data_IF_605810849259
#
_entry.id   IF_605810849259
#
_cell.length_a   1.000
_cell.length_b   1.000
_cell.length_c   1.000
_cell.angle_alpha   90.00
_cell.angle_beta   90.00
_cell.angle_gamma   90.00
#
_symmetry.space_group_name_H-M   'P 1'
#
loop_
_entity.id
_entity.type
_entity.pdbx_description
1 polymer ?
#
# COMPACT_ATOMS: atom_id res chain seq x y z
N UNK A 1 10.10 21.67 23.36
CA UNK A 1 9.86 20.78 21.49
C UNK A 1 11.00 20.02 22.16
N UNK A 2 12.50 20.20 23.06
CA UNK A 2 13.69 19.46 22.86
C UNK A 2 13.81 18.27 23.71
N UNK A 3 12.55 17.75 23.89
CA UNK A 3 12.64 16.29 24.78
C UNK A 3 13.16 14.91 23.73
N UNK A 4 12.89 15.18 22.33
CA UNK A 4 13.31 14.06 21.79
C UNK A 4 14.81 13.87 21.96
N UNK A 5 15.93 14.86 22.13
CA UNK A 5 16.43 15.08 22.37
C UNK A 5 17.64 14.60 23.69
N UNK A 6 16.34 14.14 25.04
CA UNK A 6 16.95 13.82 26.05
C UNK A 6 17.42 12.22 25.74
N UNK A 7 18.21 11.89 26.71
CA UNK A 7 18.66 10.34 26.75
C UNK A 7 18.00 9.42 26.15
N UNK A 8 17.64 8.72 25.01
CA UNK A 8 17.28 7.10 25.04
C UNK A 8 15.59 7.53 24.28
N UNK A 9 15.27 8.80 24.01
CA UNK A 9 14.14 9.69 23.68
C UNK A 9 14.08 9.22 22.04
N UNK A 10 15.44 10.09 21.60
CA UNK A 10 15.67 9.88 19.93
C UNK A 10 15.62 8.32 19.52
N UNK A 11 16.93 7.41 20.74
CA UNK A 11 16.67 6.65 19.93
C UNK A 11 15.21 5.51 19.87
N UNK A 12 14.06 5.34 20.43
CA UNK A 12 13.01 5.12 21.22
C UNK A 12 11.96 5.94 19.72
N UNK A 13 12.26 6.73 19.20
CA UNK A 13 11.46 7.35 18.05
C UNK A 13 11.96 6.68 17.01
N UNK A 14 13.52 6.95 16.87
CA UNK A 14 14.02 6.27 15.35
C UNK A 14 13.84 5.06 15.38
N UNK A 15 13.48 4.21 16.19
CA UNK A 15 13.65 2.83 16.09
C UNK A 15 11.85 2.79 15.75
N UNK A 16 11.03 3.40 15.75
CA UNK A 16 9.39 3.56 15.75
C UNK A 16 9.49 3.62 14.29
N UNK A 17 9.96 4.98 14.13
CA UNK A 17 10.48 5.31 12.54
C UNK A 17 11.13 4.26 11.34
N UNK A 18 12.03 3.53 11.91
CA UNK A 18 12.37 2.66 10.87
C UNK A 18 11.36 1.52 10.87
N UNK A 19 10.84 1.23 11.99
CA UNK A 19 9.65 0.16 12.20
C UNK A 19 8.24 0.48 11.30
N UNK A 20 7.86 1.45 11.35
CA UNK A 20 6.77 2.01 10.21
C UNK A 20 7.37 2.10 9.14
N UNK A 21 8.71 2.13 8.42
CA UNK A 21 9.21 1.80 7.38
C UNK A 21 9.31 0.76 6.75
N UNK A 22 9.80 -0.68 7.87
CA UNK A 22 9.89 -2.08 7.83
C UNK A 22 8.47 -2.25 7.01
N UNK A 23 7.13 -2.32 8.12
CA UNK A 23 5.92 -2.75 8.11
C UNK A 23 5.41 -1.54 6.72
N UNK A 24 5.74 -0.74 6.39
CA UNK A 24 5.17 0.00 4.83
C UNK A 24 5.78 -1.04 3.82
N UNK A 25 6.91 -1.03 3.75
CA UNK A 25 7.76 -1.54 2.71
C UNK A 25 7.02 -3.37 2.74
N UNK A 26 6.87 -3.56 3.45
CA UNK A 26 6.31 -5.87 3.65
C UNK A 26 5.09 -5.13 2.88
N UNK A 27 4.64 -4.19 3.65
CA UNK A 27 3.27 -4.46 3.34
C UNK A 27 2.89 -3.83 1.47
N UNK A 28 3.34 -2.97 1.48
CA UNK A 28 3.40 -2.41 0.06
C UNK A 28 3.88 -3.80 -0.85
N UNK A 29 4.86 -4.78 -0.52
CA UNK A 29 5.39 -5.38 -1.57
C UNK A 29 4.14 -6.82 -1.84
N UNK A 30 3.31 -6.96 -0.58
CA UNK A 30 2.07 -7.74 -0.75
C UNK A 30 1.19 -7.16 -1.08
N UNK A 31 1.23 -5.94 -1.02
CA UNK A 31 -0.12 -5.48 -1.48
C UNK A 31 0.07 -4.92 -3.57
N UNK A 32 1.35 -5.14 -3.96
CA UNK A 32 2.02 -5.24 -5.17
C UNK A 32 1.78 -6.65 -5.91
N UNK A 33 2.29 -8.15 -5.05
CA UNK A 33 1.79 -8.65 -5.67
C UNK A 33 0.74 -9.20 -5.92
N UNK A 34 0.05 -9.24 -5.00
CA UNK A 34 -1.42 -9.66 -4.61
C UNK A 34 -2.67 -8.34 -5.26
N UNK A 35 -2.15 -7.33 -5.33
CA UNK A 35 -3.11 -6.28 -5.98
C UNK A 35 -2.80 -6.42 -7.81
N UNK A 36 -1.43 -7.11 -7.73
CA UNK A 36 -1.51 -7.24 -9.59
C UNK A 36 -2.09 -8.66 -9.61
N UNK A 37 -1.95 -9.38 -9.30
CA UNK A 37 -2.49 -11.02 -9.08
C UNK A 37 -3.90 -10.88 -8.95
N UNK A 38 -4.91 -9.91 -8.72
CA UNK A 38 -6.04 -9.47 -8.58
C UNK A 38 -6.99 -8.54 -9.62
N UNK A 39 -5.78 -7.75 -10.29
CA UNK A 39 -5.92 -7.18 -11.56
C UNK A 39 -5.89 -8.33 -12.54
N UNK A 40 -4.96 -9.31 -12.59
CA UNK A 40 -5.04 -10.09 -13.45
C UNK A 40 -6.49 -10.91 -13.75
N UNK A 41 -6.92 -11.48 -12.68
CA UNK A 41 -8.26 -12.13 -12.25
C UNK A 41 -9.36 -11.20 -12.78
N UNK A 42 -9.49 -9.74 -12.73
CA UNK A 42 -10.36 -8.73 -13.02
C UNK A 42 -10.29 -8.52 -14.59
N UNK A 43 -9.63 -8.60 -15.26
CA UNK A 43 -9.20 -8.75 -16.57
C UNK A 43 -9.41 -9.87 -17.67
N UNK A 44 -9.10 -10.82 -16.48
CA UNK A 44 -9.41 -12.34 -17.33
C UNK A 44 -11.03 -12.75 -17.94
N UNK A 45 -10.27 -13.35 -18.78
CA UNK A 45 -11.81 -13.86 -19.83
C UNK A 45 -12.51 -15.11 -18.96
N UNK A 46 -12.18 -15.37 -17.82
CA UNK A 46 -12.71 -16.23 -16.97
C UNK A 46 -13.76 -15.70 -15.99
N UNK A 47 -15.24 -15.74 -16.01
CA UNK A 47 -16.28 -15.31 -15.09
C UNK A 47 -15.71 -15.86 -13.63
N UNK A 48 -15.37 -16.95 -13.05
CA UNK A 48 -14.94 -16.87 -12.00
C UNK A 48 -13.81 -16.00 -10.95
N UNK A 49 -12.80 -16.10 -11.94
CA UNK A 49 -11.65 -15.12 -11.42
C UNK A 49 -12.25 -13.80 -11.25
N UNK A 50 -13.01 -13.38 -12.50
CA UNK A 50 -13.34 -12.13 -12.13
C UNK A 50 -14.52 -11.84 -11.10
N UNK A 51 -15.31 -12.70 -11.07
CA UNK A 51 -16.02 -12.38 -9.85
C UNK A 51 -15.03 -12.66 -8.19
N UNK A 52 -14.58 -13.85 -7.72
CA UNK A 52 -13.45 -13.74 -7.15
C UNK A 52 -12.56 -12.50 -6.66
N UNK A 53 -12.02 -11.81 -7.93
CA UNK A 53 -11.38 -10.43 -7.55
C UNK A 53 -11.79 -9.67 -6.90
N UNK A 54 -13.87 -9.41 -7.58
CA UNK A 54 -14.79 -8.33 -7.74
C UNK A 54 -14.95 -8.35 -6.05
N UNK A 55 -15.19 -9.45 -5.53
CA UNK A 55 -16.02 -9.79 -4.03
C UNK A 55 -14.03 -9.36 -3.62
N UNK A 56 -13.05 -9.87 -3.63
CA UNK A 56 -12.21 -9.25 -2.35
C UNK A 56 -12.07 -7.65 -2.63
N UNK A 57 -12.34 -7.32 -3.95
CA UNK A 57 -11.75 -5.31 -4.26
C UNK A 57 -13.07 -4.93 -3.04
N UNK A 58 -14.06 -5.56 -3.41
CA UNK A 58 -15.32 -5.21 -2.95
C UNK A 58 -15.60 -5.26 -1.52
N UNK A 59 -14.94 -6.40 -0.75
CA UNK A 59 -15.29 -6.28 1.03
C UNK A 59 -13.87 -5.22 1.45
N UNK A 60 -12.54 -5.98 0.70
CA UNK A 60 -12.21 -4.93 1.77
C UNK A 60 -12.02 -3.34 1.25
N UNK A 61 -12.45 -3.01 0.30
CA UNK A 61 -12.34 -1.12 0.26
C UNK A 61 -13.58 -1.27 0.81
N UNK A 62 -14.57 -1.62 1.23
CA UNK A 62 -15.74 -1.52 2.13
C UNK A 62 -15.78 -1.90 3.21
N UNK A 63 -14.40 -2.58 3.83
CA UNK A 63 -14.42 -2.90 5.29
C UNK A 63 -13.02 -1.52 5.94
N UNK A 64 -13.60 -0.92 7.36
CA UNK A 64 -12.91 -0.54 7.52
C UNK A 64 -11.23 -0.99 7.88
N UNK A 65 -10.21 -0.12 8.19
CA UNK A 65 -9.01 -0.75 7.65
C UNK A 65 -8.59 -1.83 9.66
N UNK A 66 -9.06 -1.04 10.36
CA UNK A 66 -9.34 -1.23 11.85
C UNK A 66 -9.76 -2.57 12.25
N UNK A 67 -11.28 -3.14 11.56
CA UNK A 67 -11.78 -3.83 11.27
C UNK A 67 -10.83 -4.93 10.85
N UNK A 68 -9.94 -5.04 10.01
CA UNK A 68 -9.63 -5.94 9.06
C UNK A 68 -8.05 -6.83 10.20
N UNK A 69 -7.58 -5.25 10.66
CA UNK A 69 -6.59 -5.26 11.66
C UNK A 69 -7.30 -6.20 12.87
N UNK A 70 -8.21 -5.92 13.65
CA UNK A 70 -9.08 -6.50 13.98
C UNK A 70 -9.32 -8.46 13.75
N UNK A 71 -9.64 -8.39 12.63
CA UNK A 71 -10.38 -9.66 12.32
C UNK A 71 -8.32 -10.75 12.43
N UNK A 72 -7.64 -10.26 11.61
CA UNK A 72 -6.45 -10.81 12.03
C UNK A 72 -5.64 -10.76 13.04
N UNK A 73 -5.69 -10.22 13.76
CA UNK A 73 -5.20 -10.10 15.33
C UNK A 73 -5.84 -10.61 16.12
N UNK A 74 -7.22 -10.82 16.43
CA UNK A 74 -7.75 -11.40 17.12
C UNK A 74 -8.90 -12.94 16.61
N UNK A 75 -8.84 -12.87 15.46
CA UNK A 75 -10.16 -14.20 14.65
C UNK A 75 -9.15 -14.64 14.50
N UNK A 76 -7.55 -14.87 13.86
CA UNK A 76 -6.92 -16.46 13.47
C UNK A 76 -6.64 -17.03 14.28
N UNK A 77 -5.82 -16.00 15.73
CA UNK A 77 -5.34 -17.08 16.70
C UNK A 77 -6.03 -18.19 16.98
N UNK A 78 -7.40 -18.46 17.15
CA UNK A 78 -8.65 -18.99 17.74
C UNK A 78 -8.59 -20.51 16.39
N UNK A 79 -8.19 -20.35 15.34
CA UNK A 79 -8.17 -20.89 14.10
C UNK A 79 -7.10 -21.74 14.03
N UNK A 80 -5.98 -21.58 15.34
CA UNK A 80 -4.70 -22.10 15.56
C UNK A 80 -3.45 -21.15 14.49
N UNK A 81 -3.59 -19.95 13.96
CA UNK A 81 -2.69 -19.49 13.24
C UNK A 81 -2.38 -18.36 13.71
N UNK A 82 -0.58 -18.62 14.15
CA UNK A 82 -0.27 -18.13 15.31
C UNK A 82 0.89 -17.33 14.44
N UNK A 83 1.09 -16.12 14.30
CA UNK A 83 2.07 -15.55 13.65
C UNK A 83 2.63 -13.71 14.50
N UNK A 84 3.77 -13.53 14.03
CA UNK A 84 4.43 -12.11 15.37
C UNK A 84 2.94 -10.93 14.57
N UNK A 85 3.17 -10.08 15.61
CA UNK A 85 2.79 -8.94 15.27
C UNK A 85 2.68 -8.18 13.97
N UNK A 86 3.84 -7.83 13.61
CA UNK A 86 4.19 -7.84 12.41
C UNK A 86 3.77 -8.31 11.34
N UNK A 87 4.11 -9.71 11.14
CA UNK A 87 3.26 -10.18 9.81
C UNK A 87 1.54 -10.30 9.98
N UNK A 88 0.62 -9.96 11.25
CA UNK A 88 -0.65 -9.67 11.35
C UNK A 88 -1.16 -8.15 10.44
N UNK A 89 0.29 -7.88 10.97
CA UNK A 89 0.34 -6.09 10.72
C UNK A 89 -0.09 -5.93 8.86
N UNK A 90 1.61 -6.63 8.64
CA UNK A 90 1.34 -6.67 6.59
C UNK A 90 0.41 -7.37 6.46
N UNK A 91 -0.38 -8.70 6.79
CA UNK A 91 -1.44 -9.34 6.00
C UNK A 91 -2.77 -8.57 6.47
N UNK A 92 -3.03 -7.64 7.62
CA UNK A 92 -4.11 -6.50 7.05
C UNK A 92 -3.87 -5.64 6.18
N UNK A 93 -2.97 -4.79 6.41
CA UNK A 93 -2.54 -3.62 5.76
C UNK A 93 -2.08 -3.77 4.04
N UNK A 94 -1.46 -5.16 3.81
CA UNK A 94 -0.83 -5.22 2.65
C UNK A 94 -1.93 -5.73 1.50
N UNK A 95 -3.13 -6.40 2.34
CA UNK A 95 -4.40 -7.26 1.51
C UNK A 95 -5.50 -6.33 1.50
N UNK A 96 -5.57 -5.02 2.70
CA UNK A 96 -6.43 -3.57 2.00
C UNK A 96 -5.78 -2.99 0.79
N UNK A 97 -4.46 -2.77 1.22
CA UNK A 97 -3.53 -1.76 0.14
C UNK A 97 -3.64 -2.46 -1.73
N UNK A 98 -3.62 -3.82 -1.49
CA UNK A 98 -3.68 -4.61 -2.52
C UNK A 98 -5.18 -4.35 -3.61
N UNK A 99 -6.09 -3.97 -2.59
CA UNK A 99 -7.48 -4.04 -3.23
C UNK A 99 -7.25 -2.39 -3.64
N UNK A 100 -6.67 -1.61 -3.36
CA UNK A 100 -6.67 -0.18 -3.82
C UNK A 100 -5.55 -0.38 -5.15
N UNK A 101 -4.37 -0.85 -5.23
CA UNK A 101 -3.78 -1.52 -6.77
C UNK A 101 -3.86 -1.97 -7.17
N UNK A 102 -5.37 -2.93 -7.27
CA UNK A 102 -6.08 -3.89 -8.59
C UNK A 102 -6.38 -2.80 -9.00
N UNK A 103 -7.61 -2.17 -8.39
CA UNK A 103 -8.31 -0.94 -9.03
C UNK A 103 -7.06 -0.13 -9.67
N UNK A 104 -6.05 0.63 -9.30
CA UNK A 104 -4.99 1.37 -10.33
C UNK A 104 -5.02 0.53 -11.19
N UNK A 105 -4.58 -0.68 -11.43
CA UNK A 105 -4.12 -1.23 -12.56
C UNK A 105 -4.92 -1.56 -13.39
N UNK A 106 -6.17 -2.37 -13.12
CA UNK A 106 -7.75 -2.74 -13.98
C UNK A 106 -7.89 -1.46 -14.51
N UNK A 107 -7.97 -0.32 -13.71
CA UNK A 107 -8.10 1.24 -14.08
C UNK A 107 -7.68 1.75 -15.39
N UNK A 108 -6.00 1.51 -15.24
CA UNK A 108 -5.24 1.88 -16.45
C UNK A 108 -5.40 0.77 -17.09
N UNK A 109 -5.64 -0.17 -17.26
CA UNK A 109 -5.61 -1.01 -18.52
C UNK A 109 -6.59 -0.52 -19.28
N UNK A 110 -8.20 -0.20 -18.59
CA UNK A 110 -9.07 0.30 -19.44
C UNK A 110 -8.82 1.55 -19.77
N UNK A 111 -7.62 2.15 -19.50
CA UNK A 111 -7.83 3.46 -20.15
C UNK A 111 -7.26 3.37 -21.67
N UNK A 112 -6.08 2.39 -21.91
CA UNK A 112 -6.19 2.19 -23.52
C UNK A 112 -7.29 2.05 -24.64
N UNK A 113 -7.08 2.74 -25.06
CA UNK A 113 -8.35 3.04 -26.43
C UNK A 113 -8.60 1.39 -27.01
N UNK A 114 -9.86 1.13 -27.17
CA UNK A 114 -9.82 -0.86 -27.55
C UNK A 114 -9.65 -0.63 -29.20
N UNK A 115 -9.47 0.45 -29.66
CA UNK A 115 -8.65 0.85 -31.04
C UNK A 115 -7.38 0.05 -31.21
N UNK A 116 -6.60 0.09 -30.67
CA UNK A 116 -5.10 -0.06 -30.23
C UNK A 116 -4.56 -1.28 -30.53
N UNK A 117 -5.73 -2.12 -29.48
CA UNK A 117 -6.01 -3.39 -29.63
C UNK A 117 -6.75 -3.91 -30.89
N UNK A 118 -7.23 -3.12 -31.61
CA UNK A 118 -8.34 -3.49 -32.94
C UNK A 118 -7.07 -3.49 -33.83
N UNK A 119 -5.98 -2.71 -34.06
CA UNK A 119 -5.46 -1.98 -34.82
C UNK A 119 -4.07 -3.24 -34.88
N UNK A 120 -3.82 -3.52 -33.50
CA UNK A 120 -2.84 -4.86 -33.26
C UNK A 120 -3.24 -6.31 -33.95
N UNK A 121 -4.84 -6.37 -33.84
CA UNK A 121 -5.04 -7.59 -34.08
C UNK A 121 -5.43 -7.71 -35.89
N UNK A 122 -5.54 -6.64 -36.45
CA UNK A 122 -5.68 -6.21 -37.88
C UNK A 122 -4.08 -6.73 -38.66
N UNK A 123 -3.03 -6.53 -37.82
CA UNK A 123 -1.48 -6.65 -37.98
C UNK A 123 -1.37 -7.56 -37.81
N UNK A 124 -2.16 -8.75 -37.42
CA UNK A 124 -1.84 -10.04 -37.28
C UNK A 124 -1.23 -10.11 -36.04
N UNK A 125 -1.04 -9.81 -34.91
CA UNK A 125 -0.56 -9.55 -33.90
C UNK A 125 -1.32 -10.57 -32.84
N UNK A 126 -0.61 -11.71 -31.97
CA UNK A 126 -1.59 -12.44 -31.10
C UNK A 126 -1.92 -11.78 -29.88
N UNK A 127 -2.84 -12.66 -29.25
CA UNK A 127 -3.20 -12.30 -28.13
C UNK A 127 -1.57 -11.09 -26.79
N UNK A 128 -0.93 -12.08 -26.99
CA UNK A 128 0.31 -12.30 -25.96
C UNK A 128 1.07 -10.65 -26.35
N UNK A 129 1.49 -10.63 -27.99
CA UNK A 129 1.76 -9.82 -28.39
C UNK A 129 0.98 -8.49 -28.37
N UNK A 130 -0.29 -8.47 -28.67
CA UNK A 130 -1.14 -7.18 -28.38
C UNK A 130 -0.94 -6.67 -26.90
N UNK A 131 -1.11 -7.48 -26.21
CA UNK A 131 -1.06 -7.28 -24.24
C UNK A 131 0.09 -6.82 -23.89
N UNK A 132 0.83 -7.32 -23.94
CA UNK A 132 2.95 -6.91 -24.20
C UNK A 132 3.34 -5.75 -24.55
N UNK A 133 3.09 -5.78 -26.15
CA UNK A 133 3.77 -4.83 -27.32
C UNK A 133 3.56 -3.41 -26.56
N UNK A 134 1.16 -3.81 -26.99
CA UNK A 134 0.54 -2.50 -27.24
C UNK A 134 -0.25 -1.98 -25.97
N UNK A 135 -0.67 -2.83 -24.91
CA UNK A 135 -1.65 -2.35 -24.10
C UNK A 135 -0.83 -2.08 -22.51
N UNK A 136 0.20 -3.15 -22.17
CA UNK A 136 0.39 -2.89 -20.82
C UNK A 136 1.80 -1.72 -21.03
N UNK A 137 2.83 -1.46 -21.91
CA UNK A 137 3.17 -0.41 -22.06
C UNK A 137 2.35 0.59 -21.73
N UNK A 138 1.39 1.17 -22.26
CA UNK A 138 0.59 2.29 -22.39
C UNK A 138 0.03 2.26 -20.84
N UNK A 139 -0.52 1.49 -20.59
CA UNK A 139 -1.38 0.85 -19.06
C UNK A 139 -0.46 1.33 -17.68
N UNK A 140 0.88 1.20 -17.86
CA UNK A 140 1.75 1.13 -17.33
C UNK A 140 2.05 2.58 -16.98
N UNK A 141 2.10 3.47 -18.09
CA UNK A 141 2.19 5.22 -17.96
C UNK A 141 1.21 5.51 -16.81
N UNK A 142 -0.26 4.82 -17.44
CA UNK A 142 -1.42 5.78 -17.01
C UNK A 142 -1.58 5.25 -15.41
N UNK A 143 -1.12 4.42 -14.90
CA UNK A 143 -1.06 3.68 -13.82
C UNK A 143 -0.24 4.29 -12.69
N UNK A 144 0.97 5.25 -12.94
CA UNK A 144 1.95 5.95 -12.10
C UNK A 144 1.88 6.63 -11.09
N UNK A 145 0.74 7.91 -11.70
CA UNK A 145 0.14 8.48 -10.81
C UNK A 145 -0.92 8.25 -9.84
N UNK A 146 -2.25 7.38 -9.86
CA UNK A 146 -2.79 7.27 -8.88
C UNK A 146 -2.25 6.09 -8.27
N UNK A 147 -1.09 5.17 -8.83
CA UNK A 147 -0.43 4.72 -7.58
C UNK A 147 0.56 5.62 -6.78
N UNK A 148 1.13 6.00 -7.04
CA UNK A 148 1.81 7.15 -6.43
C UNK A 148 0.69 7.62 -5.11
N UNK A 149 -0.48 7.92 -5.54
CA UNK A 149 -1.11 8.12 -4.54
C UNK A 149 -1.44 7.18 -2.77
N UNK A 150 -1.71 6.00 -3.80
CA UNK A 150 -1.86 4.48 -2.61
C UNK A 150 -0.41 4.32 -1.69
N UNK A 151 0.74 4.53 -2.29
CA UNK A 151 1.59 4.27 -1.31
C UNK A 151 2.15 5.07 -0.71
N UNK A 152 1.84 6.82 -0.96
CA UNK A 152 1.70 7.95 -0.27
C UNK A 152 1.23 7.93 1.14
N UNK A 153 -0.08 7.21 0.80
CA UNK A 153 -1.27 7.07 1.74
C UNK A 153 -0.68 6.01 3.02
N UNK A 154 -0.12 4.61 2.08
CA UNK A 154 0.34 3.67 2.80
C UNK A 154 0.88 3.64 4.69
N UNK A 155 2.30 4.48 4.63
CA UNK A 155 2.15 4.67 5.78
C UNK A 155 1.29 5.71 6.61
N UNK A 156 0.92 6.28 6.41
CA UNK A 156 -0.35 6.75 7.47
C UNK A 156 -1.07 5.66 7.41
N UNK A 157 -1.76 4.86 7.02
CA UNK A 157 -2.79 3.86 7.43
C UNK A 157 -1.62 2.69 8.28
N UNK A 158 -0.79 2.40 8.02
CA UNK A 158 0.42 1.87 9.12
C UNK A 158 0.13 1.99 10.48
N UNK A 159 -0.22 3.39 10.64
CA UNK A 159 0.19 4.15 11.92
C UNK A 159 -1.53 2.84 13.02
N UNK A 160 -2.67 2.52 12.25
CA UNK A 160 -3.49 2.06 12.88
C UNK A 160 -2.67 0.59 13.38
N UNK A 161 -1.74 -0.10 13.12
CA UNK A 161 -1.18 -1.41 13.63
C UNK A 161 -0.73 -0.86 15.08
N UNK A 162 -0.31 0.63 15.54
CA UNK A 162 0.30 0.91 17.19
C UNK A 162 -1.13 0.48 17.54
N UNK A 163 -2.22 0.59 17.56
CA UNK A 163 -3.30 -0.29 18.31
C UNK A 163 -3.54 -1.35 18.75
N UNK A 164 -2.39 -2.26 17.62
CA UNK A 164 -2.81 -3.23 18.36
C UNK A 164 -1.09 -4.16 18.65
N UNK A 165 -0.90 -3.70 19.33
CA UNK A 165 0.38 -3.98 19.51
C UNK A 165 1.66 -3.92 18.94
N UNK A 166 1.35 -3.35 17.69
CA UNK A 166 2.85 -3.60 17.04
C UNK A 166 3.58 -2.36 17.18
N UNK A 167 4.84 -2.77 17.04
CA UNK A 167 5.55 -1.64 17.34
C UNK A 167 6.09 -0.95 15.81
N UNK A 168 5.75 0.31 15.80
CA UNK A 168 6.03 1.69 14.98
C UNK A 168 5.53 2.90 15.49
N UNK A 169 5.86 3.98 14.34
CA UNK A 169 6.13 5.63 15.09
C UNK A 169 5.09 5.80 15.87
N UNK A 170 3.55 5.64 15.17
CA UNK A 170 2.70 5.84 16.37
C UNK A 170 2.48 5.09 17.77
N UNK A 171 3.02 4.15 17.98
CA UNK A 171 2.86 3.12 19.57
C UNK A 171 4.26 4.10 19.84
N UNK A 172 5.04 4.73 19.71
CA UNK A 172 5.95 5.25 20.77
C UNK A 172 5.28 6.32 21.79
N UNK A 173 4.28 6.69 20.99
CA UNK A 173 3.33 7.91 21.83
C UNK A 173 2.79 7.37 23.08
N UNK A 174 2.73 6.15 23.35
CA UNK A 174 2.11 5.88 25.00
C UNK A 174 3.61 5.81 25.80
N UNK A 175 4.40 5.29 25.30
CA UNK A 175 5.67 5.44 26.17
C UNK A 175 5.99 7.07 26.33
N UNK A 176 6.07 7.55 25.53
CA UNK A 176 6.22 9.00 25.80
C UNK A 176 5.26 10.05 26.46
N UNK A 177 3.97 9.72 26.45
CA UNK A 177 3.02 10.37 27.61
C UNK A 177 2.92 9.03 29.00
N UNK A 178 3.46 8.25 29.28
CA UNK A 178 3.92 7.27 30.42
C UNK A 178 5.11 7.87 31.09
N UNK A 179 6.04 8.64 30.29
CA UNK A 179 6.93 9.26 30.84
C UNK A 179 6.95 11.24 31.29
N UNK A 180 5.70 10.92 31.14
CA UNK A 180 4.83 12.51 31.05
C UNK A 180 5.07 13.74 30.43
N UNK A 181 5.56 13.54 28.94
CA UNK A 181 5.63 14.30 27.96
C UNK A 181 4.42 14.80 27.56
N UNK A 182 4.37 16.26 26.77
CA UNK A 182 3.37 16.61 26.02
C UNK A 182 2.84 15.84 25.01
N UNK A 183 1.37 15.97 24.85
CA UNK A 183 0.93 14.72 23.80
C UNK A 183 0.92 15.46 22.28
N UNK A 184 0.84 16.87 22.63
CA UNK A 184 1.10 18.02 21.87
C UNK A 184 2.17 18.21 21.00
N UNK A 185 3.75 17.90 21.94
CA UNK A 185 4.89 17.79 21.24
C UNK A 185 5.04 16.30 20.89
N UNK A 186 4.76 15.23 21.35
CA UNK A 186 4.81 14.00 20.92
C UNK A 186 4.37 13.76 19.33
N UNK A 187 2.62 14.48 19.01
CA UNK A 187 1.99 14.21 17.86
C UNK A 187 2.53 14.88 17.04
N UNK A 188 3.24 16.39 17.00
CA UNK A 188 3.96 17.01 16.14
C UNK A 188 5.55 16.15 15.85
N UNK A 189 6.50 15.95 16.39
CA UNK A 189 7.04 15.25 16.24
C UNK A 189 6.40 13.95 15.01
N UNK A 190 5.52 12.95 15.49
CA UNK A 190 5.49 11.89 15.11
C UNK A 190 4.36 12.40 13.48
N UNK A 191 3.85 13.76 13.70
CA UNK A 191 3.39 14.34 12.04
C UNK A 191 4.69 14.53 11.24
N UNK A 192 5.48 15.08 11.54
CA UNK A 192 6.69 15.22 10.77
C UNK A 192 7.27 14.27 10.41
N UNK A 193 7.60 13.24 11.49
CA UNK A 193 8.08 12.24 11.08
C UNK A 193 7.10 11.44 9.75
N UNK A 194 6.04 11.05 9.67
CA UNK A 194 5.27 10.19 8.57
C UNK A 194 4.65 11.28 7.06
N UNK A 195 5.56 12.81 7.65
CA UNK A 195 5.47 13.70 6.01
C UNK A 195 6.39 13.61 5.58
N UNK A 196 7.59 13.51 6.11
CA UNK A 196 9.17 12.73 5.68
C UNK A 196 8.76 11.40 4.69
N UNK A 197 8.28 10.54 5.70
CA UNK A 197 8.21 9.13 4.80
C UNK A 197 7.29 9.02 3.60
N UNK A 198 6.55 9.76 3.79
CA UNK A 198 5.49 10.35 2.91
C UNK A 198 5.78 11.23 1.60
N UNK A 199 6.80 12.11 1.87
CA UNK A 199 7.42 13.02 1.21
C UNK A 199 8.75 12.16 -0.06
N UNK A 200 9.33 11.05 0.86
CA UNK A 200 10.11 10.40 -0.03
C UNK A 200 9.54 9.50 -0.55
N UNK A 201 8.46 9.11 -0.38
CA UNK A 201 7.97 7.98 -1.29
C UNK A 201 7.61 8.61 -2.20
N UNK A 202 6.72 10.21 -1.99
CA UNK A 202 6.59 10.88 -3.29
C UNK A 202 7.25 11.17 -3.97
N UNK A 203 8.75 11.53 -3.44
CA UNK A 203 10.30 11.88 -4.45
C UNK A 203 10.16 10.44 -5.51
N UNK A 204 10.38 9.38 -4.57
CA UNK A 204 10.59 8.01 -5.26
C UNK A 204 9.33 7.65 -6.34
N UNK A 205 8.10 8.70 -6.37
CA UNK A 205 7.47 7.92 -7.68
C UNK A 205 7.57 9.42 -8.80
N UNK A 206 7.47 10.35 -8.42
CA UNK A 206 8.27 11.44 -9.27
C UNK A 206 9.41 11.04 -10.20
N UNK A 207 10.21 10.60 -9.99
CA UNK A 207 11.81 9.88 -10.13
C UNK A 207 10.95 8.97 -11.40
N UNK A 208 10.42 7.79 -10.87
CA UNK A 208 9.76 6.95 -11.75
C UNK A 208 8.47 7.39 -13.27
N UNK A 209 7.89 8.93 -12.64
CA UNK A 209 7.00 9.41 -13.52
C UNK A 209 8.26 10.16 -15.02
N UNK A 210 9.57 10.70 -14.07
CA UNK A 210 10.25 11.54 -15.29
C UNK A 210 10.26 10.51 -16.17
N UNK A 211 11.12 9.30 -15.31
CA UNK A 211 11.34 7.97 -16.20
C UNK A 211 10.72 7.48 -17.63
N UNK A 212 9.37 7.78 -16.69
CA UNK A 212 8.34 6.98 -18.07
C UNK A 212 7.65 7.73 -18.68
N UNK A 213 7.89 9.26 -18.27
CA UNK A 213 7.02 10.66 -19.66
C UNK A 213 7.96 10.82 -20.76
N UNK A 214 7.35 10.29 -21.88
CA UNK A 214 8.10 10.31 -23.10
C UNK A 214 7.70 12.16 -23.40
N UNK A 215 8.95 12.81 -23.90
CA UNK A 215 9.11 14.52 -24.19
C UNK A 215 7.74 14.59 -25.05
N UNK A 216 6.80 14.85 -24.72
CA UNK A 216 5.27 15.85 -25.40
C UNK A 216 6.32 16.38 -26.52
#
# INVERSE_FOLDING_TARGET
MGFLFEDGNFALFRDGFLQTIELSALSALLALLLGTLLAAFRVSPVPVLRAFGTGWVTLFRNTPLTVLFFAVTFGLPPLGVHFSHLTFAVLALGSYTASFVCEVLRSGINTVPLGQAEAARSLGMTFGQTLTQIVLPQAARTVLAPMSSVFIALPRNSAIAGAFSVAELYSVQQTFSERGYSIFAIFFWVACAYLVISAAVAVLFRFLEDRLAVAR
#
